data_IF_714025656202
#
_entry.id   IF_714025656202
#
_cell.length_a   1.000
_cell.length_b   1.000
_cell.length_c   1.000
_cell.angle_alpha   90.00
_cell.angle_beta   90.00
_cell.angle_gamma   90.00
#
_symmetry.space_group_name_H-M   'P 1'
#
loop_
_entity.id
_entity.type
_entity.pdbx_description
1 polymer ?
#
# COMPACT_ATOMS: atom_id res chain seq x y z
N UNK A 1 -3.73 -25.60 -7.52
CA UNK A 1 -3.53 -24.07 -7.69
C UNK A 1 -3.96 -23.52 -9.18
N UNK A 2 -5.21 -23.44 -9.33
CA UNK A 2 -4.74 -22.71 -10.92
C UNK A 2 -4.34 -21.25 -11.41
N UNK A 3 -4.40 -21.03 -12.65
CA UNK A 3 -3.76 -19.94 -13.30
C UNK A 3 -4.30 -18.94 -12.28
N UNK A 4 -5.82 -19.06 -12.08
CA UNK A 4 -6.49 -17.94 -11.83
C UNK A 4 -5.96 -17.65 -10.05
N UNK A 5 -6.30 -18.70 -9.67
CA UNK A 5 -5.53 -18.46 -7.94
C UNK A 5 -4.34 -18.31 -7.61
N UNK A 6 -3.42 -18.06 -8.43
CA UNK A 6 -2.00 -17.71 -8.78
C UNK A 6 -2.11 -16.70 -9.48
N UNK A 7 -2.67 -15.74 -9.89
CA UNK A 7 -2.92 -14.22 -10.63
C UNK A 7 -3.23 -13.33 -9.53
N UNK A 8 -4.44 -14.35 -8.54
CA UNK A 8 -4.99 -13.41 -7.58
C UNK A 8 -4.22 -13.24 -5.86
N UNK A 9 -3.65 -14.39 -6.14
CA UNK A 9 -2.07 -14.31 -4.66
C UNK A 9 -1.23 -13.39 -5.33
N UNK A 10 -0.79 -13.51 -6.33
CA UNK A 10 -0.01 -12.16 -7.01
C UNK A 10 -0.21 -11.00 -6.01
N UNK A 11 -1.86 -10.41 -6.99
CA UNK A 11 -2.32 -9.26 -6.72
C UNK A 11 -2.17 -8.76 -5.72
N UNK A 12 -2.77 -9.84 -4.67
CA UNK A 12 -3.14 -9.84 -3.66
C UNK A 12 -1.86 -8.78 -2.30
N UNK A 13 -0.80 -10.11 -3.00
CA UNK A 13 0.44 -9.90 -2.25
C UNK A 13 1.05 -8.40 -2.68
N UNK A 14 0.72 -8.00 -3.67
CA UNK A 14 1.23 -6.83 -4.12
C UNK A 14 0.47 -5.74 -3.51
N UNK A 15 -0.24 -5.75 -3.39
CA UNK A 15 -1.55 -4.77 -2.66
C UNK A 15 -1.39 -4.68 -1.75
N UNK A 16 -0.91 -5.87 -0.49
CA UNK A 16 -0.43 -5.77 0.62
C UNK A 16 1.02 -5.13 1.11
N UNK A 17 1.64 -5.10 0.25
CA UNK A 17 2.79 -4.74 -0.26
C UNK A 17 2.85 -3.39 -0.03
N UNK A 18 2.09 -2.57 -1.20
CA UNK A 18 2.10 -1.84 -0.98
C UNK A 18 1.25 -0.61 -0.29
N UNK A 19 0.33 -1.11 0.35
CA UNK A 19 -0.58 -0.69 1.71
C UNK A 19 0.03 -0.60 2.70
N UNK A 20 1.02 -1.67 3.34
CA UNK A 20 2.28 -1.67 4.22
C UNK A 20 2.98 -0.55 4.11
N UNK A 21 3.70 -0.81 3.18
CA UNK A 21 5.27 0.44 3.14
C UNK A 21 4.15 1.94 3.29
N UNK A 22 2.99 2.38 2.39
CA UNK A 22 2.20 3.85 2.72
C UNK A 22 2.04 3.97 4.18
N UNK A 23 1.39 2.87 4.69
CA UNK A 23 1.27 2.77 6.36
C UNK A 23 2.59 3.00 7.01
N UNK A 24 3.58 2.64 6.70
CA UNK A 24 4.69 2.36 7.38
C UNK A 24 5.54 4.00 7.38
N UNK A 25 4.98 4.73 5.86
CA UNK A 25 5.91 6.19 5.96
C UNK A 25 4.51 7.13 6.23
N UNK A 26 3.35 6.73 6.60
CA UNK A 26 2.39 7.56 7.04
C UNK A 26 2.59 7.95 8.89
N UNK A 27 3.27 6.31 9.30
CA UNK A 27 3.24 6.76 10.11
C UNK A 27 4.59 7.19 11.12
N UNK A 28 5.55 7.06 10.13
CA UNK A 28 6.75 7.62 10.53
C UNK A 28 6.41 9.37 10.34
N UNK A 29 6.03 9.90 9.54
CA UNK A 29 5.68 11.03 9.23
C UNK A 29 4.41 11.88 10.90
N UNK A 30 3.30 10.73 10.98
CA UNK A 30 2.85 11.51 12.07
C UNK A 30 3.36 11.24 13.17
N UNK A 31 4.77 10.18 13.62
CA UNK A 31 5.14 10.67 14.76
C UNK A 31 6.43 11.51 14.65
N UNK A 32 6.53 11.96 13.50
CA UNK A 32 7.86 13.58 13.16
C UNK A 32 7.12 14.66 13.62
N UNK A 33 5.75 14.76 13.57
CA UNK A 33 4.93 16.21 13.60
C UNK A 33 4.08 15.78 15.47
N UNK A 34 4.59 14.85 15.79
CA UNK A 34 4.20 14.68 17.22
C UNK A 34 2.29 14.23 17.00
N UNK A 35 1.82 13.78 15.88
CA UNK A 35 0.44 13.33 15.90
C UNK A 35 -0.16 12.18 16.30
N UNK A 36 -0.55 11.75 17.19
CA UNK A 36 -1.28 10.75 18.04
C UNK A 36 -1.91 9.44 16.97
N UNK A 37 -1.69 8.21 17.25
CA UNK A 37 -1.76 7.09 16.42
C UNK A 37 -3.08 6.76 16.05
N UNK A 38 -3.99 7.17 17.25
CA UNK A 38 -5.63 7.06 16.83
C UNK A 38 -5.85 8.37 15.83
N UNK A 39 -5.45 9.57 15.39
CA UNK A 39 -5.74 10.22 14.39
C UNK A 39 -5.46 9.91 13.06
N UNK A 40 -4.28 8.75 12.99
CA UNK A 40 -3.53 8.22 11.71
C UNK A 40 -4.45 7.63 10.91
N UNK A 41 -5.35 6.89 11.85
CA UNK A 41 -6.48 6.15 11.48
C UNK A 41 -7.26 7.12 10.29
N UNK A 42 -7.54 8.04 10.51
CA UNK A 42 -8.51 9.09 9.71
C UNK A 42 -7.50 9.67 8.26
N UNK A 43 -6.43 9.23 8.20
CA UNK A 43 -5.53 9.88 6.94
C UNK A 43 -5.63 8.66 6.15
N UNK A 44 -5.87 7.48 6.81
CA UNK A 44 -5.98 6.70 5.59
C UNK A 44 -6.85 5.90 4.84
N UNK A 45 -7.23 7.16 3.78
CA UNK A 45 -9.32 6.47 3.30
C UNK A 45 -8.67 5.83 1.86
N UNK A 46 -8.81 4.64 1.83
CA UNK A 46 -8.99 3.41 0.27
C UNK A 46 -10.27 4.06 -0.43
N UNK A 47 -10.49 4.74 -1.26
CA UNK A 47 -11.59 4.56 -1.89
C UNK A 47 -12.61 3.11 -2.32
N UNK A 48 -13.46 2.95 -1.87
CA UNK A 48 -14.08 1.42 -2.35
C UNK A 48 -12.67 0.25 -1.95
N UNK A 49 -12.10 0.50 -0.86
CA UNK A 49 -10.70 -0.39 -0.30
C UNK A 49 -9.35 -0.83 -1.58
N UNK A 50 -9.24 0.52 -2.39
CA UNK A 50 -8.72 0.26 -3.41
C UNK A 50 -7.39 1.20 -3.08
N UNK A 51 -6.39 1.04 -3.42
CA UNK A 51 -5.07 1.91 -2.76
C UNK A 51 -4.95 2.82 -3.75
N UNK A 52 -4.78 4.26 -3.45
CA UNK A 52 -4.24 5.47 -4.34
C UNK A 52 -3.95 4.99 -5.86
N UNK A 53 -4.08 5.76 -6.96
CA UNK A 53 -3.23 4.74 -7.85
C UNK A 53 -2.27 5.40 -7.94
N UNK A 54 -1.76 7.03 -7.46
CA UNK A 54 -0.46 7.87 -7.37
C UNK A 54 0.59 6.63 -6.29
N UNK A 55 0.01 6.30 -4.79
CA UNK A 55 0.46 5.08 -4.39
C UNK A 55 0.85 3.98 -5.01
N UNK A 56 0.26 3.48 -5.63
CA UNK A 56 0.40 2.13 -6.15
C UNK A 56 1.52 2.43 -7.16
N UNK A 57 1.51 3.39 -7.85
CA UNK A 57 2.72 4.13 -9.27
C UNK A 57 3.84 3.82 -8.37
N UNK A 58 3.90 4.34 -7.56
CA UNK A 58 5.17 5.21 -6.49
C UNK A 58 5.62 3.74 -5.83
N UNK A 59 5.16 3.34 -5.12
CA UNK A 59 5.41 1.99 -4.19
C UNK A 59 5.16 0.91 -4.88
N UNK A 60 4.59 0.83 -5.96
CA UNK A 60 4.05 -0.64 -6.81
C UNK A 60 5.44 -1.18 -7.28
N UNK A 61 5.52 -2.49 -7.26
CA UNK A 61 6.74 -2.88 -8.20
C UNK A 61 7.17 -1.67 -9.26
N UNK A 62 8.62 -1.51 -9.36
CA UNK A 62 9.00 -0.95 -10.85
C UNK A 62 8.80 -1.82 -11.87
N UNK A 63 8.72 -1.04 -13.15
CA UNK A 63 9.08 -1.71 -14.31
C UNK A 63 10.65 -2.28 -14.75
N UNK A 64 11.36 -1.42 -13.88
CA UNK A 64 13.03 -1.91 -14.06
C UNK A 64 13.11 -3.40 -13.57
N UNK A 65 12.36 -4.16 -13.13
CA UNK A 65 12.97 -5.42 -12.39
C UNK A 65 12.04 -6.62 -13.79
N UNK A 66 12.38 -6.15 -14.90
CA UNK A 66 11.32 -6.88 -15.83
C UNK A 66 12.62 -7.64 -16.76
N UNK A 67 13.81 -7.22 -16.40
CA UNK A 67 14.85 -7.66 -17.30
C UNK A 67 15.15 -8.80 -17.40
#
# INVERSE_FOLDING_TARGET
MSIQEKSRAIMMRQYQQVKNRQQSMLMRSAQELGLPAEELSHYWNPTQGKIDPTTRTIYGRSNASMS
#
